data_IF_293767825581
#
_entry.id   IF_293767825581
#
_cell.length_a   1.000
_cell.length_b   1.000
_cell.length_c   1.000
_cell.angle_alpha   90.00
_cell.angle_beta   90.00
_cell.angle_gamma   90.00
#
_symmetry.space_group_name_H-M   'P 1'
#
loop_
_entity.id
_entity.type
_entity.pdbx_description
1 polymer ?
#
# COMPACT_ATOMS: atom_id res chain seq x y z
N UNK A 1 7.53 -2.99 -32.93
CA UNK A 1 6.85 -3.45 -31.39
C UNK A 1 7.30 -3.29 -30.67
N UNK A 2 6.78 -1.98 -29.43
CA UNK A 2 7.22 -2.26 -27.98
C UNK A 2 6.21 -2.32 -26.58
N UNK A 3 6.43 -2.35 -25.80
CA UNK A 3 5.83 -2.72 -24.66
C UNK A 3 5.91 -1.58 -23.86
N UNK A 4 4.52 -1.07 -23.03
CA UNK A 4 4.55 -0.35 -22.40
C UNK A 4 4.81 -0.80 -20.94
N UNK A 5 5.07 0.58 -20.05
CA UNK A 5 5.38 0.40 -18.75
C UNK A 5 4.39 0.94 -17.79
N UNK A 6 3.97 0.28 -17.17
CA UNK A 6 2.81 0.94 -15.79
C UNK A 6 3.41 1.43 -14.81
N UNK A 7 4.64 1.14 -14.22
CA UNK A 7 5.57 1.19 -13.62
C UNK A 7 6.35 3.10 -14.00
N UNK A 8 6.17 3.70 -12.88
CA UNK A 8 6.93 5.02 -12.92
C UNK A 8 8.35 4.42 -13.12
N UNK A 9 9.39 5.40 -13.66
CA UNK A 9 10.73 5.17 -14.65
C UNK A 9 11.47 5.32 -13.25
N UNK A 10 10.97 6.09 -12.27
CA UNK A 10 11.83 6.86 -11.61
C UNK A 10 12.01 6.07 -9.52
N UNK A 11 13.14 6.59 -9.17
CA UNK A 11 12.84 6.05 -7.46
C UNK A 11 11.78 6.40 -7.18
N UNK A 12 10.65 6.83 -6.98
CA UNK A 12 9.87 7.71 -6.46
C UNK A 12 9.04 6.86 -5.27
N UNK A 13 9.19 6.01 -4.92
CA UNK A 13 8.18 4.95 -3.99
C UNK A 13 7.04 4.35 -4.79
N UNK A 14 6.51 4.96 -6.08
CA UNK A 14 5.28 4.37 -6.81
C UNK A 14 4.48 3.13 -6.10
N UNK A 15 5.66 2.15 -5.99
CA UNK A 15 5.53 0.89 -5.29
C UNK A 15 4.46 0.82 -4.28
N UNK A 16 4.54 1.80 -3.53
CA UNK A 16 4.02 2.18 -2.46
C UNK A 16 2.58 3.13 -2.12
N UNK A 17 2.50 4.18 -3.42
CA UNK A 17 2.31 5.29 -3.23
C UNK A 17 1.26 5.39 -4.52
N UNK A 18 1.45 4.12 -5.54
CA UNK A 18 0.80 4.29 -6.90
C UNK A 18 1.04 5.20 -7.99
N UNK A 19 0.74 4.65 -9.00
CA UNK A 19 1.77 5.69 -10.42
C UNK A 19 0.13 6.27 -10.74
N UNK A 20 -0.47 6.68 -10.45
CA UNK A 20 -1.74 7.93 -10.46
C UNK A 20 -2.63 8.51 -9.16
N UNK A 21 -2.86 9.52 -9.57
CA UNK A 21 -3.09 10.36 -8.46
C UNK A 21 -3.98 9.40 -7.87
N UNK A 22 -5.47 8.95 -8.76
CA UNK A 22 -6.23 8.48 -8.26
C UNK A 22 -5.79 7.30 -7.85
N UNK A 23 -4.84 6.53 -8.10
CA UNK A 23 -4.36 5.26 -6.89
C UNK A 23 -4.35 6.04 -5.81
N UNK A 24 -3.45 6.49 -5.62
CA UNK A 24 -2.83 7.05 -4.55
C UNK A 24 -3.63 7.96 -3.35
N UNK A 25 -4.81 8.46 -3.78
CA UNK A 25 -6.00 8.77 -3.35
C UNK A 25 -6.79 7.78 -2.55
N UNK A 26 -6.63 6.58 -3.47
CA UNK A 26 -7.70 5.71 -3.11
C UNK A 26 -6.45 4.43 -1.83
N UNK A 27 -5.45 5.34 -1.74
CA UNK A 27 -4.52 4.49 -0.35
C UNK A 27 -4.44 5.39 0.54
N UNK A 28 -4.48 6.66 0.63
CA UNK A 28 -4.83 7.55 1.54
C UNK A 28 -5.76 7.60 2.87
N UNK A 29 -5.50 8.11 4.29
CA UNK A 29 -6.41 7.78 4.92
C UNK A 29 -6.96 9.50 5.01
N UNK A 30 -6.79 10.43 4.22
CA UNK A 30 -7.08 11.74 4.83
C UNK A 30 -6.92 11.86 6.05
N UNK A 31 -6.56 11.53 6.81
CA UNK A 31 -6.04 11.62 8.45
C UNK A 31 -5.36 12.07 8.55
N UNK A 32 -4.42 13.21 9.39
CA UNK A 32 -2.66 12.90 9.35
C UNK A 32 -2.10 12.91 8.69
N UNK A 33 -2.54 12.78 7.26
CA UNK A 33 -1.48 12.79 6.12
C UNK A 33 -0.78 11.36 6.05
N UNK A 34 -1.93 10.25 7.09
CA UNK A 34 -1.75 8.86 6.96
C UNK A 34 -2.01 8.13 5.35
N UNK A 35 -1.42 7.07 5.19
CA UNK A 35 -1.71 6.10 4.80
C UNK A 35 -3.04 5.43 5.00
N UNK A 36 -4.07 4.42 4.41
CA UNK A 36 -4.90 3.88 4.85
C UNK A 36 -4.19 2.42 5.32
N UNK A 37 -4.78 2.00 6.73
CA UNK A 37 -4.14 0.27 7.27
C UNK A 37 -5.42 -0.39 7.78
N UNK A 38 -5.18 -1.87 8.03
CA UNK A 38 -6.10 -2.42 8.76
C UNK A 38 -5.15 -3.05 10.16
N UNK A 39 -5.82 -3.15 11.18
CA UNK A 39 -5.72 -3.94 12.18
C UNK A 39 -6.12 -5.09 12.52
N UNK A 40 -5.08 -6.16 12.57
CA UNK A 40 -5.35 -7.41 12.79
C UNK A 40 -4.84 -7.99 14.09
N UNK A 41 -5.65 -7.54 15.23
CA UNK A 41 -5.05 -7.97 16.90
C UNK A 41 -4.01 -6.78 16.52
N UNK A 42 -2.57 -6.67 17.43
CA UNK A 42 -1.88 -6.20 17.39
C UNK A 42 -1.08 -5.64 16.35
N UNK A 43 -1.15 -6.17 15.23
CA UNK A 43 -0.49 -6.18 13.75
C UNK A 43 -1.54 -4.92 12.85
N UNK A 44 -0.44 -3.85 12.74
CA UNK A 44 -0.86 -3.21 11.65
C UNK A 44 -0.19 -3.52 9.88
N UNK A 45 -1.46 -3.92 9.33
CA UNK A 45 -1.16 -4.28 8.02
C UNK A 45 -1.92 -3.23 6.38
N UNK A 46 -0.76 -3.97 5.52
CA UNK A 46 -1.45 -2.82 4.54
C UNK A 46 -3.29 -3.00 4.03
N UNK A 47 -3.68 -2.03 3.54
CA UNK A 47 -5.25 -1.93 3.29
C UNK A 47 -5.77 -2.95 2.69
N UNK A 48 -6.88 -3.33 2.95
CA UNK A 48 -7.84 -4.91 2.39
C UNK A 48 -8.36 -4.76 1.31
N UNK A 49 -8.26 -4.98 -0.26
CA UNK A 49 -9.12 -5.17 -0.93
C UNK A 49 -10.14 -6.34 -0.82
N UNK A 50 -11.45 -5.70 -1.93
CA UNK A 50 -12.60 -6.69 -1.54
C UNK A 50 -12.46 -7.41 -2.98
N UNK A 51 -12.26 -7.39 -4.12
CA UNK A 51 -12.21 -7.56 -5.20
C UNK A 51 -10.92 -7.72 -6.28
N UNK A 52 -9.99 -9.26 -6.01
CA UNK A 52 -8.87 -9.15 -6.86
C UNK A 52 -8.84 -10.46 -7.07
N UNK A 53 -8.80 -10.89 -8.16
CA UNK A 53 -8.50 -12.02 -8.78
C UNK A 53 -7.23 -12.64 -8.92
N UNK A 54 -6.60 -11.60 -8.50
CA UNK A 54 -4.44 -12.16 -7.80
C UNK A 54 -4.13 -13.11 -7.04
N UNK A 55 -5.08 -13.02 -6.45
CA UNK A 55 -4.81 -13.85 -5.31
C UNK A 55 -6.13 -14.95 -4.60
N UNK A 56 -5.97 -16.44 -4.39
CA UNK A 56 -6.67 -17.17 -3.75
C UNK A 56 -7.53 -16.80 -2.78
N UNK A 57 -8.59 -15.82 -2.99
CA UNK A 57 -9.23 -15.49 -2.41
C UNK A 57 -9.88 -17.01 -1.30
N UNK A 58 -10.37 -16.53 -0.40
CA UNK A 58 -11.40 -17.32 0.71
C UNK A 58 -11.79 -16.35 1.48
N UNK A 59 -13.13 -16.26 1.91
CA UNK A 59 -13.99 -15.31 2.79
C UNK A 59 -13.15 -14.93 4.18
N UNK A 60 -12.09 -15.38 4.18
CA UNK A 60 -11.85 -15.49 5.98
C UNK A 60 -10.24 -14.42 5.61
N UNK A 61 -9.71 -14.31 4.16
CA UNK A 61 -8.37 -13.80 3.71
C UNK A 61 -8.56 -12.55 2.59
N UNK A 62 -8.82 -11.54 2.93
CA UNK A 62 -8.47 -10.55 1.80
C UNK A 62 -7.08 -10.21 1.81
N UNK A 63 -7.17 -9.59 0.36
CA UNK A 63 -5.67 -9.36 -0.24
C UNK A 63 -5.11 -8.08 0.02
N UNK A 64 -4.09 -8.01 -0.07
CA UNK A 64 -3.40 -5.91 0.32
C UNK A 64 -3.77 -5.90 -0.96
N UNK A 65 -3.82 -4.34 -0.12
CA UNK A 65 -3.91 -3.05 -1.42
C UNK A 65 -2.82 -2.01 -1.24
N UNK A 66 -2.24 -1.99 -2.38
CA UNK A 66 -1.11 -1.01 -2.22
C UNK A 66 -0.64 -0.39 -3.43
N UNK A 67 0.39 0.55 -4.31
CA UNK A 67 0.76 1.01 -5.25
C UNK A 67 1.22 0.38 -6.18
N UNK A 68 1.58 -1.09 -6.21
CA UNK A 68 1.90 -2.17 -6.77
C UNK A 68 0.84 -3.04 -6.65
N UNK A 69 0.03 -3.99 -7.79
CA UNK A 69 -0.59 -4.60 -7.78
C UNK A 69 0.54 -6.17 -7.21
N UNK A 70 1.32 -5.93 -7.65
CA UNK A 70 2.32 -7.27 -7.22
C UNK A 70 2.43 -7.44 -5.83
N UNK A 71 1.85 -6.81 -4.96
CA UNK A 71 2.71 -6.53 -3.77
C UNK A 71 1.83 -7.88 -3.13
N UNK A 72 1.25 -8.82 -3.50
CA UNK A 72 0.52 -10.14 -2.85
C UNK A 72 1.37 -11.36 -3.38
N UNK A 73 2.15 -10.98 -4.63
CA UNK A 73 2.89 -12.20 -5.32
C UNK A 73 3.66 -13.56 -4.11
N UNK A 74 4.40 -12.43 -3.15
CA UNK A 74 5.08 -13.54 -2.10
C UNK A 74 5.05 -12.55 -0.65
N UNK A 75 5.07 -13.40 -0.07
CA UNK A 75 4.92 -12.75 1.39
C UNK A 75 6.08 -12.12 2.19
N UNK A 76 7.09 -12.22 1.18
CA UNK A 76 8.45 -11.58 1.77
C UNK A 76 8.18 -9.75 0.95
N UNK A 77 7.46 -10.24 -0.19
CA UNK A 77 7.41 -8.58 -0.92
C UNK A 77 6.18 -7.91 -0.24
N UNK A 78 5.30 -8.71 0.48
CA UNK A 78 4.11 -8.08 1.22
C UNK A 78 4.66 -7.17 2.51
N UNK A 79 5.44 -8.02 3.09
CA UNK A 79 6.25 -8.02 4.48
C UNK A 79 7.09 -5.94 4.41
N UNK A 80 7.60 -6.26 3.09
CA UNK A 80 8.22 -4.81 2.91
C UNK A 80 7.21 -4.27 1.97
N UNK A 81 5.98 -4.03 1.66
CA UNK A 81 5.36 -3.00 1.28
C UNK A 81 4.17 -2.44 2.61
N UNK A 82 4.21 -3.51 3.93
CA UNK A 82 3.75 -3.08 5.31
C UNK A 82 4.63 -2.53 5.51
N UNK A 83 5.98 -2.68 5.57
CA UNK A 83 6.79 -2.04 6.13
C UNK A 83 7.11 -0.83 6.02
N UNK A 84 7.17 -0.59 4.49
CA UNK A 84 7.17 1.16 4.40
C UNK A 84 5.65 1.72 4.46
N UNK A 85 4.80 1.51 4.88
CA UNK A 85 3.41 2.13 4.84
C UNK A 85 3.20 2.66 6.44
N UNK A 86 3.84 1.27 7.19
CA UNK A 86 3.74 1.52 8.81
C UNK A 86 4.89 2.80 8.57
N UNK A 87 6.66 2.85 8.42
CA UNK A 87 7.20 3.51 8.33
C UNK A 87 6.62 5.64 8.03
N UNK A 88 5.57 5.10 6.75
CA UNK A 88 5.21 6.40 6.37
C UNK A 88 4.30 7.10 7.60
N UNK A 89 3.27 6.33 7.97
CA UNK A 89 2.49 6.36 9.05
C UNK A 89 2.80 7.26 10.00
N UNK A 90 4.30 6.75 10.43
CA UNK A 90 5.17 6.91 11.38
C UNK A 90 6.13 8.58 11.38
N UNK A 91 6.52 8.64 10.30
CA UNK A 91 6.82 10.00 10.09
C UNK A 91 6.13 10.80 9.86
N UNK A 92 4.73 10.79 9.31
CA UNK A 92 3.48 11.23 9.29
C UNK A 92 3.05 12.01 10.91
N UNK A 93 3.08 10.78 11.98
CA UNK A 93 2.50 11.04 13.31
C UNK A 93 3.45 11.86 14.01
N UNK A 94 4.59 11.31 13.80
CA UNK A 94 6.08 12.79 13.93
C UNK A 94 5.92 13.87 13.66
N UNK A 95 5.49 14.35 12.29
CA UNK A 95 5.60 15.33 11.53
C UNK A 95 4.27 16.31 12.06
N UNK A 96 3.05 15.71 12.14
CA UNK A 96 1.88 15.99 13.14
C UNK A 96 2.29 16.82 14.51
N UNK A 97 3.07 15.97 15.33
CA UNK A 97 3.38 16.71 16.66
C UNK A 97 4.56 17.44 16.54
N UNK A 98 5.43 17.96 15.46
CA UNK A 98 6.04 19.02 15.42
C UNK A 98 5.54 20.11 14.80
N UNK A 99 4.25 20.21 14.19
CA UNK A 99 3.92 21.43 13.58
C UNK A 99 2.28 21.48 14.26
#
# INVERSE_FOLDING_TARGET
REQMNEASSFLDASVIYGNSQAELDSLRSFIGGQLQIQKSGNRVLMPSINDSTDCRFNSIHKCFKSGDSRANEHIGLAALHTLFIREHNNIADKLSKLN
#
